data_IF_571691183518
#
_entry.id   IF_571691183518
#
_cell.length_a   1.000
_cell.length_b   1.000
_cell.length_c   1.000
_cell.angle_alpha   90.00
_cell.angle_beta   90.00
_cell.angle_gamma   90.00
#
_symmetry.space_group_name_H-M   'P 1'
#
loop_
_entity.id
_entity.type
_entity.pdbx_description
1 polymer ?
2 non-polymer ?
3 non-polymer ?
4 non-polymer ?
5 non-polymer ?
6 water ?
#
# COMPACT_ATOMS: atom_id res chain seq x y z
N UNK A 6 -3.44 -4.64 16.75
CA UNK A 6 -2.07 -4.18 16.31
C UNK A 6 -2.13 -2.94 15.40
N UNK A 7 -1.52 -1.84 15.80
CA UNK A 7 -1.48 -0.64 14.97
C UNK A 7 -0.35 -0.81 13.94
N UNK A 8 -0.59 -0.40 12.70
CA UNK A 8 0.39 -0.52 11.62
C UNK A 8 0.64 0.85 11.00
N UNK A 9 1.91 1.25 10.87
CA UNK A 9 2.28 2.46 10.12
C UNK A 9 2.70 2.08 8.72
N UNK A 10 2.33 2.92 7.77
CA UNK A 10 2.54 2.63 6.34
C UNK A 10 2.99 3.93 5.72
N UNK A 11 3.86 3.81 4.71
CA UNK A 11 4.17 4.91 3.84
C UNK A 11 3.88 4.47 2.40
N UNK A 12 3.04 5.26 1.73
CA UNK A 12 2.58 4.97 0.40
C UNK A 12 3.19 5.90 -0.61
N UNK A 13 3.65 5.30 -1.71
CA UNK A 13 4.28 6.01 -2.84
C UNK A 13 3.76 5.36 -4.12
N UNK A 14 3.62 6.17 -5.21
CA UNK A 14 3.29 5.61 -6.54
C UNK A 14 4.40 4.62 -6.93
N UNK A 15 4.05 3.45 -7.47
CA UNK A 15 5.05 2.52 -7.96
C UNK A 15 6.00 3.28 -8.91
N UNK A 16 7.32 3.21 -8.67
CA UNK A 16 8.26 4.08 -9.43
C UNK A 16 8.39 3.84 -10.93
N UNK A 17 8.05 2.66 -11.45
CA UNK A 17 8.09 2.48 -12.91
C UNK A 17 6.68 2.27 -13.51
N UNK A 18 5.73 1.79 -12.71
CA UNK A 18 4.38 1.52 -13.22
C UNK A 18 3.48 2.75 -13.20
N UNK A 19 3.82 3.74 -12.39
CA UNK A 19 3.13 5.03 -12.42
C UNK A 19 4.04 6.06 -13.13
N UNK A 20 3.43 6.94 -13.92
CA UNK A 20 4.18 8.02 -14.60
C UNK A 20 4.72 9.00 -13.56
N UNK A 21 6.04 9.21 -13.56
CA UNK A 21 6.78 9.84 -12.43
C UNK A 21 6.17 11.10 -11.80
N UNK A 25 2.64 13.27 -7.35
CA UNK A 25 3.53 14.02 -6.46
C UNK A 25 3.83 13.33 -5.10
N UNK A 26 2.80 12.94 -4.35
CA UNK A 26 2.94 12.75 -2.87
C UNK A 26 3.48 11.42 -2.27
N UNK A 27 4.04 11.53 -1.06
CA UNK A 27 4.27 10.42 -0.15
C UNK A 27 3.18 10.53 0.94
N UNK A 28 2.47 9.45 1.23
CA UNK A 28 1.38 9.45 2.18
C UNK A 28 1.71 8.55 3.36
N UNK A 29 1.63 9.12 4.55
CA UNK A 29 1.93 8.44 5.83
C UNK A 29 0.63 8.17 6.54
N UNK A 30 0.38 6.89 6.80
CA UNK A 30 -0.87 6.42 7.37
C UNK A 30 -0.57 5.51 8.56
N UNK A 31 -1.35 5.65 9.63
CA UNK A 31 -1.38 4.70 10.74
C UNK A 31 -2.79 4.11 10.78
N UNK A 32 -2.92 2.78 10.89
CA UNK A 32 -4.23 2.11 10.85
C UNK A 32 -4.21 0.81 11.67
N UNK A 33 -5.29 0.05 11.63
CA UNK A 33 -5.35 -1.20 12.34
C UNK A 33 -4.77 -2.33 11.46
N UNK A 34 -4.09 -3.29 12.10
CA UNK A 34 -3.56 -4.49 11.41
C UNK A 34 -4.71 -5.33 10.89
N UNK A 35 -5.93 -5.02 11.33
CA UNK A 35 -7.11 -5.74 10.88
C UNK A 35 -7.66 -5.26 9.54
N UNK A 36 -7.29 -4.04 9.12
CA UNK A 36 -7.64 -3.54 7.80
C UNK A 36 -7.04 -4.49 6.74
N UNK A 37 -7.77 -4.73 5.65
CA UNK A 37 -7.26 -5.53 4.54
C UNK A 37 -6.53 -4.69 3.50
N UNK A 38 -5.72 -5.36 2.68
CA UNK A 38 -5.11 -4.74 1.52
C UNK A 38 -6.18 -4.15 0.56
N UNK A 39 -7.27 -4.88 0.35
CA UNK A 39 -8.35 -4.36 -0.47
C UNK A 39 -8.93 -3.06 0.12
N UNK A 40 -9.22 -3.04 1.43
CA UNK A 40 -9.71 -1.80 2.08
C UNK A 40 -8.75 -0.65 1.78
N UNK A 41 -7.46 -0.93 1.91
CA UNK A 41 -6.44 0.06 1.60
C UNK A 41 -6.48 0.55 0.14
N UNK A 42 -6.69 -0.35 -0.82
CA UNK A 42 -6.70 0.10 -2.19
C UNK A 42 -7.99 0.92 -2.48
N UNK A 43 -9.09 0.60 -1.78
CA UNK A 43 -10.31 1.40 -1.95
C UNK A 43 -10.19 2.79 -1.34
N UNK A 44 -9.58 2.84 -0.16
CA UNK A 44 -9.22 4.10 0.52
C UNK A 44 -8.37 4.99 -0.41
N UNK A 45 -7.34 4.37 -0.97
CA UNK A 45 -6.45 5.04 -1.87
C UNK A 45 -7.16 5.59 -3.14
N UNK A 46 -8.07 4.80 -3.73
CA UNK A 46 -8.82 5.25 -4.89
C UNK A 46 -9.63 6.51 -4.57
N UNK A 47 -10.23 6.54 -3.37
CA UNK A 47 -10.97 7.74 -2.90
C UNK A 47 -9.99 8.89 -2.71
N UNK A 48 -8.85 8.63 -2.07
CA UNK A 48 -7.89 9.75 -1.84
C UNK A 48 -7.43 10.33 -3.17
N UNK A 49 -7.03 9.45 -4.10
CA UNK A 49 -6.39 9.92 -5.34
C UNK A 49 -7.39 10.64 -6.24
N UNK A 50 -8.65 10.19 -6.24
CA UNK A 50 -9.70 10.87 -7.03
C UNK A 50 -9.81 12.35 -6.65
N UNK A 51 -9.68 12.65 -5.37
CA UNK A 51 -9.81 14.04 -4.94
C UNK A 51 -8.48 14.80 -5.02
N UNK A 52 -7.40 14.17 -4.57
CA UNK A 52 -6.12 14.80 -4.37
C UNK A 52 -5.34 14.92 -5.67
N UNK A 53 -5.73 14.16 -6.68
CA UNK A 53 -5.11 14.33 -7.97
C UNK A 53 -6.14 14.83 -8.97
N UNK A 54 -7.30 15.29 -8.46
CA UNK A 54 -8.28 16.07 -9.23
C UNK A 54 -7.78 17.52 -9.31
N UNK A 67 -17.34 7.09 -11.64
CA UNK A 67 -16.43 7.76 -10.71
C UNK A 67 -14.99 7.17 -10.63
N UNK A 68 -14.02 8.07 -10.49
CA UNK A 68 -12.61 7.74 -10.30
C UNK A 68 -12.36 7.05 -8.94
N UNK A 69 -13.28 7.26 -7.98
CA UNK A 69 -13.23 6.63 -6.65
C UNK A 69 -13.52 5.13 -6.73
N UNK A 70 -14.03 4.72 -7.89
CA UNK A 70 -14.28 3.32 -8.22
C UNK A 70 -13.04 2.65 -8.87
N UNK A 71 -12.07 3.45 -9.37
CA UNK A 71 -10.86 2.92 -10.01
C UNK A 71 -10.13 1.96 -9.05
N UNK A 72 -9.57 0.87 -9.58
CA UNK A 72 -8.89 -0.13 -8.74
C UNK A 72 -7.36 0.06 -8.73
N UNK A 73 -6.74 -0.15 -7.58
CA UNK A 73 -5.27 -0.11 -7.45
C UNK A 73 -4.73 -1.38 -6.90
N UNK A 74 -3.54 -1.73 -7.38
CA UNK A 74 -2.80 -2.88 -6.94
C UNK A 74 -1.80 -2.33 -5.93
N UNK A 75 -1.63 -3.04 -4.81
CA UNK A 75 -0.66 -2.63 -3.79
C UNK A 75 0.56 -3.58 -3.80
N UNK A 76 1.76 -3.01 -3.78
CA UNK A 76 3.02 -3.74 -3.79
C UNK A 76 3.75 -3.40 -2.50
N UNK A 77 4.58 -4.31 -2.01
CA UNK A 77 5.49 -4.02 -0.89
C UNK A 77 6.94 -4.18 -1.42
N UNK A 78 7.81 -3.24 -1.04
CA UNK A 78 9.21 -3.24 -1.40
C UNK A 78 9.86 -4.47 -0.75
N UNK A 79 10.74 -5.11 -1.49
CA UNK A 79 11.55 -6.20 -0.93
C UNK A 79 12.99 -5.78 -0.71
N UNK A 80 13.66 -6.50 0.18
CA UNK A 80 15.06 -6.23 0.53
C UNK A 80 15.98 -6.29 -0.68
N UNK A 81 15.66 -7.13 -1.67
CA UNK A 81 16.48 -7.24 -2.88
C UNK A 81 16.09 -6.27 -4.01
N UNK A 82 15.26 -5.30 -3.69
CA UNK A 82 14.98 -4.22 -4.66
C UNK A 82 13.83 -4.51 -5.61
N UNK A 83 12.99 -5.46 -5.21
CA UNK A 83 11.79 -5.84 -5.99
C UNK A 83 10.54 -5.33 -5.31
N UNK A 84 9.40 -5.66 -5.92
CA UNK A 84 8.07 -5.29 -5.43
C UNK A 84 7.13 -6.47 -5.51
N UNK A 85 6.66 -6.94 -4.36
CA UNK A 85 5.71 -8.05 -4.26
C UNK A 85 4.29 -7.53 -4.24
N UNK A 86 3.49 -7.98 -5.20
CA UNK A 86 2.08 -7.71 -5.20
C UNK A 86 1.44 -8.35 -3.92
N UNK A 87 0.65 -7.55 -3.19
CA UNK A 87 -0.10 -8.00 -1.98
C UNK A 87 -1.51 -8.43 -2.38
N UNK A 88 -1.87 -9.67 -2.01
CA UNK A 88 -3.25 -10.19 -2.19
C UNK A 88 -4.24 -9.31 -1.42
N UNK A 89 -5.30 -8.85 -2.11
CA UNK A 89 -6.24 -7.91 -1.52
C UNK A 89 -6.97 -8.46 -0.28
N UNK A 90 -7.05 -9.80 -0.16
CA UNK A 90 -7.70 -10.42 1.03
C UNK A 90 -6.85 -10.42 2.32
N UNK A 91 -5.53 -10.20 2.21
CA UNK A 91 -4.63 -10.27 3.37
C UNK A 91 -4.89 -9.09 4.32
N UNK A 92 -4.92 -9.35 5.63
CA UNK A 92 -4.91 -8.23 6.61
C UNK A 92 -3.54 -7.55 6.58
N UNK A 93 -3.45 -6.29 7.02
CA UNK A 93 -2.14 -5.68 7.12
C UNK A 93 -1.22 -6.38 8.14
N UNK A 94 -1.80 -7.01 9.16
CA UNK A 94 -1.01 -7.74 10.14
C UNK A 94 -0.35 -8.94 9.49
N UNK A 95 -1.11 -9.64 8.65
CA UNK A 95 -0.57 -10.76 7.88
C UNK A 95 0.52 -10.29 6.89
N UNK A 96 0.26 -9.19 6.16
CA UNK A 96 1.29 -8.58 5.30
C UNK A 96 2.59 -8.37 6.06
N UNK A 97 2.50 -7.74 7.22
CA UNK A 97 3.64 -7.48 8.07
C UNK A 97 4.35 -8.80 8.52
N UNK A 98 3.59 -9.81 8.91
CA UNK A 98 4.21 -11.10 9.25
C UNK A 98 4.88 -11.77 8.07
N UNK A 99 4.23 -11.76 6.92
CA UNK A 99 4.78 -12.42 5.74
C UNK A 99 5.95 -11.68 5.11
N UNK A 100 5.82 -10.36 5.01
CA UNK A 100 6.69 -9.57 4.16
C UNK A 100 7.46 -8.43 4.83
N UNK A 101 7.17 -8.12 6.10
CA UNK A 101 7.70 -6.91 6.71
C UNK A 101 7.69 -7.05 8.21
N UNK A 102 8.66 -7.74 8.74
CA UNK A 102 8.67 -8.01 10.18
C UNK A 102 9.29 -6.87 10.97
N UNK A 103 10.01 -6.00 10.26
CA UNK A 103 10.93 -5.04 10.86
C UNK A 103 10.18 -3.87 11.49
N UNK A 104 10.87 -3.18 12.41
CA UNK A 104 10.29 -2.04 13.10
C UNK A 104 10.38 -0.70 12.33
N UNK A 105 9.68 -0.61 11.19
CA UNK A 105 9.69 0.57 10.30
C UNK A 105 8.30 0.60 9.69
N UNK A 106 7.80 1.78 9.32
CA UNK A 106 6.54 1.78 8.57
C UNK A 106 6.64 0.95 7.28
N UNK A 107 5.59 0.18 6.94
CA UNK A 107 5.60 -0.62 5.73
C UNK A 107 5.72 0.27 4.51
N UNK A 108 6.66 -0.07 3.63
CA UNK A 108 6.89 0.68 2.43
C UNK A 108 6.08 0.10 1.27
N UNK A 109 4.92 0.73 1.04
CA UNK A 109 3.88 0.31 0.12
C UNK A 109 3.83 1.20 -1.13
N UNK A 110 3.53 0.56 -2.27
CA UNK A 110 3.50 1.23 -3.56
C UNK A 110 2.24 0.83 -4.26
N UNK A 111 1.70 1.76 -5.02
CA UNK A 111 0.47 1.50 -5.75
C UNK A 111 0.62 1.73 -7.26
N UNK A 112 -0.16 1.00 -8.04
CA UNK A 112 -0.33 1.28 -9.48
C UNK A 112 -1.72 0.84 -9.94
X LIG B 1 16.32 -1.24 1.11
X LIG B 1 15.48 -1.90 0.16
X LIG B 1 14.03 -1.64 0.53
X LIG B 1 13.80 -2.78 1.32
X LIG B 1 12.45 -2.95 1.64
X LIG B 1 12.44 -4.18 2.53
X LIG B 1 12.89 -3.65 3.81
X LIG B 1 12.31 -4.42 4.84
X LIG B 1 13.12 -5.67 5.07
X LIG B 1 14.35 -5.22 5.74
X LIG B 1 15.22 -6.37 5.98
X LIG B 1 16.64 -5.92 5.61
X LIG B 1 17.02 -4.88 6.52
X LIG C 1 3.86 -1.68 11.67
X LIG C 1 4.32 -0.35 11.83
X LIG C 1 4.76 -2.52 10.75
X LIG C 1 5.27 -1.56 9.84
X LIG C 1 5.88 -3.18 11.60
X LIG C 1 6.33 -4.48 11.21
X LIG D 1 -0.90 12.10 4.40
X LIG D 1 0.51 12.07 4.85
X LIG D 1 -1.03 12.59 3.04
X LIG D 1 -1.49 10.73 4.50
X LIG D 1 -1.63 13.11 5.18
X LIG E 1 9.85 10.72 0.00
#
# INVERSE_FOLDING_TARGET
>A
GMDGASEIELVFRPHPTLMEKDDSAQTRYIKTSGNATVDHLSKYLAVRLALEELRSKGESNQMNLDTASEKQYTIYIATASGQFTVLNGSFSLELVSEKYWKVNKPMELYYA
>B hetero
1 2PE O1 C2 C3 O4 C5 C6 O7 C8 C9 O10 C11 C12 O13
>C hetero
1 GOL C1 O1 C2 O2 C3 O3
>D hetero
1 SO4 S O1 O2 O3 O4
>E hetero
1 CL CL
#
